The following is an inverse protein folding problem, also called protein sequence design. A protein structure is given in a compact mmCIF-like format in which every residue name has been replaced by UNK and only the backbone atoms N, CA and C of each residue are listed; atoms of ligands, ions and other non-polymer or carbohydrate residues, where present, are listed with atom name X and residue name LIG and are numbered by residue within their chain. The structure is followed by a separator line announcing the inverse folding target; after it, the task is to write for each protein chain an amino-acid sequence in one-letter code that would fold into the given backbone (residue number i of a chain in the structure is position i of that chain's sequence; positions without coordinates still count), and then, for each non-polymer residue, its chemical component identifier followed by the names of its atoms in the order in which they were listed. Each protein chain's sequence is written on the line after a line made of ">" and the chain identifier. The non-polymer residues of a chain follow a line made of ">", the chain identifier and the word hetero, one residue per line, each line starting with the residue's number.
data_IF_491446303307
#
_entry.id   IF_491446303307
#
_cell.length_a   1.000
_cell.length_b   1.000
_cell.length_c   1.000
_cell.angle_alpha   90.00
_cell.angle_beta   90.00
_cell.angle_gamma   90.00
#
_symmetry.space_group_name_H-M   'P 1'
#
loop_
_entity.id
_entity.type
_entity.pdbx_description
1 polymer ?
#
# COMPACT_ATOMS: atom_id res chain seq x y z
N UNK A 1 0.20 -11.16 -2.75
CA UNK A 1 0.36 -9.86 -2.20
C UNK A 1 0.58 -9.59 -1.10
N UNK A 2 0.90 -9.98 0.55
CA UNK A 2 1.20 -9.57 1.68
C UNK A 2 2.90 -9.67 1.90
N UNK A 3 2.92 -10.95 1.35
CA UNK A 3 4.19 -11.45 0.87
C UNK A 3 5.11 -10.27 -0.13
N UNK A 4 4.63 -10.12 -0.94
CA UNK A 4 5.35 -9.06 -1.58
C UNK A 4 5.25 -7.75 -1.34
N UNK A 5 4.45 -6.94 -0.49
CA UNK A 5 4.67 -5.69 0.06
C UNK A 5 5.37 -5.67 1.03
N UNK A 6 5.39 -6.99 2.19
CA UNK A 6 6.34 -6.74 3.09
C UNK A 6 7.58 -7.05 2.88
N UNK A 7 8.14 -7.92 1.35
CA UNK A 7 9.40 -7.74 1.25
C UNK A 7 10.59 -6.34 0.42
N UNK A 8 9.21 -5.68 -0.01
CA UNK A 8 9.29 -4.42 -0.70
C UNK A 8 9.70 -3.11 0.81
N UNK A 9 8.80 -3.15 1.44
CA UNK A 9 9.00 -2.91 2.55
C UNK A 9 10.29 -2.93 3.59
N UNK A 10 10.24 -4.36 3.16
CA UNK A 10 11.79 -4.37 3.78
C UNK A 10 13.27 -3.75 3.11
N UNK A 11 12.82 -3.99 1.99
CA UNK A 11 13.51 -3.72 1.49
C UNK A 11 13.83 -1.73 1.31
N UNK A 12 12.94 -1.37 1.20
CA UNK A 12 12.87 0.12 1.47
C UNK A 12 13.54 0.65 2.42
N UNK A 13 13.38 -0.45 3.63
CA UNK A 13 13.92 0.02 5.16
C UNK A 13 15.56 -0.29 5.09
N UNK A 14 15.60 -0.81 4.40
CA UNK A 14 17.26 -1.46 3.91
C UNK A 14 17.90 -0.53 3.48
N UNK A 15 17.44 0.44 2.46
CA UNK A 15 18.00 1.20 1.52
C UNK A 15 18.41 2.14 2.36
N UNK A 16 17.21 2.77 3.08
CA UNK A 16 16.97 3.97 3.64
C UNK A 16 17.88 3.97 4.85
N UNK A 17 18.53 2.66 5.85
CA UNK A 17 19.19 2.41 6.93
C UNK A 17 20.87 2.24 6.07
N UNK A 18 21.03 2.13 4.78
CA UNK A 18 22.31 2.20 4.47
C UNK A 18 22.56 3.37 3.92
N UNK A 19 22.08 4.06 3.75
CA UNK A 19 22.54 5.87 3.50
C UNK A 19 21.80 5.51 1.87
N UNK A 20 21.12 4.90 1.21
CA UNK A 20 21.47 4.97 -0.31
C UNK A 20 19.79 5.25 -0.85
N UNK A 21 19.89 5.63 -1.63
CA UNK A 21 18.05 6.20 -2.34
C UNK A 21 16.84 5.24 -2.20
N UNK A 22 16.23 5.43 -1.45
CA UNK A 22 14.94 4.85 -0.58
C UNK A 22 13.19 4.84 -1.94
N UNK A 23 13.78 6.18 -2.25
CA UNK A 23 12.39 6.64 -2.78
C UNK A 23 11.60 6.00 -3.55
N UNK A 24 11.97 5.38 -4.91
CA UNK A 24 11.70 4.14 -5.09
C UNK A 24 10.70 2.91 -4.66
N UNK A 25 11.57 2.74 -3.80
CA UNK A 25 11.49 1.20 -3.31
C UNK A 25 10.11 1.57 -1.82
N UNK A 26 10.81 2.52 -1.51
CA UNK A 26 9.54 3.36 -0.72
C UNK A 26 7.86 3.60 -1.34
N UNK A 27 7.82 4.00 -2.27
CA UNK A 27 7.05 4.62 -2.89
C UNK A 27 6.34 3.50 -3.70
N UNK A 28 6.72 1.57 -3.87
CA UNK A 28 6.44 0.73 -3.94
C UNK A 28 5.69 -0.02 -3.13
N UNK A 29 6.16 0.02 -2.48
CA UNK A 29 6.07 -0.32 -0.79
C UNK A 29 4.69 0.09 0.00
N UNK A 30 4.76 1.49 -0.08
CA UNK A 30 3.49 2.29 0.10
C UNK A 30 2.13 1.77 -0.60
N UNK A 31 2.36 1.90 -2.14
CA UNK A 31 1.33 0.78 -3.01
C UNK A 31 1.25 -0.03 -2.77
N UNK A 32 1.59 -1.24 -3.12
CA UNK A 32 1.47 -2.47 -2.44
C UNK A 32 0.78 -2.62 -1.45
N UNK A 33 1.40 -2.03 -0.37
CA UNK A 33 0.85 -2.26 0.91
C UNK A 33 -0.50 -1.90 0.77
N UNK A 34 -0.87 -0.78 0.44
CA UNK A 34 -2.31 0.01 0.49
C UNK A 34 -3.43 -0.98 -0.39
N UNK A 35 -2.76 -1.61 -1.36
CA UNK A 35 -3.93 -2.28 -2.51
C UNK A 35 -4.11 -3.63 -1.68
N UNK A 36 -2.68 -4.55 -1.11
CA UNK A 36 -2.97 -5.72 -0.53
C UNK A 36 -3.47 -5.93 0.90
N UNK A 37 -3.52 -4.66 1.90
CA UNK A 37 -4.12 -4.42 2.89
C UNK A 37 -6.01 -4.84 2.59
N UNK A 38 -6.08 -3.55 1.92
CA UNK A 38 -7.30 -3.88 1.67
C UNK A 38 -8.07 -5.07 0.92
N UNK A 39 -7.50 -5.45 0.00
CA UNK A 39 -7.79 -6.97 -0.40
C UNK A 39 -7.82 -8.18 0.61
N UNK A 40 -7.22 -8.19 1.34
CA UNK A 40 -6.94 -9.15 2.74
C UNK A 40 -7.88 -8.73 3.51
N UNK A 41 -7.74 -7.80 3.81
CA UNK A 41 -9.50 -7.46 5.36
C UNK A 41 -10.54 -7.81 4.64
N UNK A 42 -10.43 -7.29 3.26
CA UNK A 42 -12.22 -7.57 2.48
C UNK A 42 -12.32 -8.80 2.70
N UNK A 43 -11.07 -9.71 2.45
CA UNK A 43 -11.67 -11.15 2.14
C UNK A 43 -11.75 -11.61 3.68
N UNK A 44 -11.19 -11.02 4.76
CA UNK A 44 -11.37 -11.66 6.18
C UNK A 44 -12.95 -11.41 6.52
N UNK A 45 -13.49 -10.11 5.93
CA UNK A 45 -14.69 -9.46 6.48
C UNK A 45 -15.67 -10.86 5.87
N UNK A 46 -15.39 -10.72 4.08
CA UNK A 46 -16.23 -11.71 3.54
C UNK A 46 -16.35 -13.42 4.21
N UNK A 47 -15.20 -13.56 4.39
CA UNK A 47 -15.38 -15.03 5.54
C UNK A 47 -16.09 -14.87 7.01
N UNK A 48 -16.09 -14.08 7.82
CA UNK A 48 -16.48 -13.75 8.75
C UNK A 48 -18.42 -13.51 8.33
N UNK A 49 -18.53 -13.10 7.08
CA UNK A 49 -20.21 -13.46 6.59
C UNK A 49 -20.66 -11.81 7.45
N UNK A 50 -22.11 -11.39 7.79
CA UNK A 50 -23.07 -10.59 8.74
C UNK A 50 -21.17 -10.18 9.81
N UNK A 51 -20.93 -11.16 10.69
CA UNK A 51 -19.99 -10.69 11.52
C UNK A 51 -18.51 -9.85 11.25
N UNK A 52 -18.06 -9.64 9.71
CA UNK A 52 -17.00 -8.93 9.11
C UNK A 52 -17.38 -7.71 9.34
N UNK A 53 -19.08 -7.23 9.62
CA UNK A 53 -19.27 -5.91 9.23
C UNK A 53 -19.71 -5.76 10.99
N UNK A 54 -19.72 -6.59 11.91
CA UNK A 54 -19.79 -5.84 13.33
C UNK A 54 -18.20 -5.23 13.59
N UNK A 55 -18.47 -4.77 14.63
CA UNK A 55 -17.27 -4.27 15.46
C UNK A 55 -16.70 -5.42 16.47
N UNK A 56 -17.14 -6.49 16.93
CA UNK A 56 -16.32 -7.70 17.17
C UNK A 56 -15.53 -7.94 17.38
N UNK A 57 -14.87 -7.51 15.65
CA UNK A 57 -13.84 -8.69 15.72
C UNK A 57 -12.61 -7.37 14.86
N UNK A 58 -13.27 -6.57 14.98
CA UNK A 58 -12.24 -4.50 14.73
C UNK A 58 -11.97 -4.79 12.96
N UNK A 59 -12.90 -5.89 12.29
CA UNK A 59 -12.37 -5.93 10.98
C UNK A 59 -13.02 -4.38 10.20
N UNK A 60 -14.50 -4.52 10.53
CA UNK A 60 -15.35 -2.90 9.86
C UNK A 60 -14.25 -1.97 10.65
N UNK A 61 -13.93 -1.61 11.56
CA UNK A 61 -12.74 -0.13 12.15
C UNK A 61 -11.82 -0.23 11.42
N UNK A 62 -11.36 -1.22 10.75
CA UNK A 62 -9.97 -1.23 10.22
C UNK A 62 -10.27 -1.01 8.84
N UNK A 63 -11.50 -1.06 8.14
CA UNK A 63 -11.72 -0.96 6.65
C UNK A 63 -11.29 0.58 6.43
N UNK A 64 -11.75 1.89 6.91
CA UNK A 64 -11.69 3.28 6.54
C UNK A 64 -10.08 3.06 6.69
N UNK A 65 -9.56 2.98 7.68
CA UNK A 65 -8.04 3.01 7.46
C UNK A 65 -6.91 2.33 6.22
N UNK A 66 -7.56 1.28 6.26
CA UNK A 66 -7.20 0.34 4.67
C UNK A 66 -7.31 0.98 3.69
N UNK A 67 -8.78 1.71 3.44
CA UNK A 67 -8.96 2.29 1.99
C UNK A 67 -8.52 3.46 2.19
N UNK A 68 -8.03 4.54 3.38
CA UNK A 68 -7.55 5.70 3.43
C UNK A 68 -6.04 5.87 2.83
N UNK A 69 -5.40 4.22 3.26
CA UNK A 69 -4.02 4.28 2.62
C UNK A 69 -4.03 4.22 0.90
N UNK A 70 -4.97 4.23 0.40
CA UNK A 70 -4.87 4.22 -1.01
C UNK A 70 -4.78 5.97 -1.54
N UNK A 71 -4.95 6.85 -0.42
CA UNK A 71 -5.65 8.05 -0.88
C UNK A 71 -4.19 8.85 0.10
N UNK A 72 -3.69 9.19 1.46
CA UNK A 72 -3.10 9.50 2.01
C UNK A 72 -1.72 8.54 2.54
N UNK A 73 -0.53 9.03 2.99
CA UNK A 73 -0.68 10.47 2.67
C UNK A 73 -0.29 11.14 1.34
N UNK A 74 -0.06 10.06 0.49
CA UNK A 74 0.05 10.37 -0.99
C UNK A 74 -0.54 9.17 -1.62
N UNK A 75 -1.44 10.15 -2.79
CA UNK A 75 -2.55 8.79 -3.66
C UNK A 75 -1.49 8.22 -4.69
N UNK A 76 -2.15 7.13 -4.96
CA UNK A 76 -1.93 6.30 -5.85
C UNK A 76 -1.55 6.71 -6.87
N UNK A 77 -2.01 7.39 -7.60
CA UNK A 77 -2.25 8.34 -8.83
C UNK A 77 -0.53 9.05 -9.33
N UNK A 78 -0.28 9.35 -7.65
CA UNK A 78 0.79 10.11 -7.73
C UNK A 78 2.19 9.62 -7.49
N UNK A 79 1.75 7.97 -7.28
CA UNK A 79 3.02 6.93 -6.65
C UNK A 79 3.22 6.83 -8.39
N UNK A 80 2.03 6.11 -9.19
CA UNK A 80 1.98 5.66 -10.36
C UNK A 80 2.83 6.97 -11.25
N UNK A 81 2.29 8.30 -11.11
CA UNK A 81 3.41 9.15 -12.05
C UNK A 81 4.63 9.37 -11.78
N UNK A 82 4.99 9.13 -10.24
CA UNK A 82 6.66 9.29 -9.90
C UNK A 82 7.58 8.06 -10.71
N UNK A 83 6.66 6.51 -10.30
CA UNK A 83 7.49 5.89 -10.94
C UNK A 83 7.63 5.91 -12.46
N UNK A 84 6.16 6.37 -13.31
CA UNK A 84 6.43 6.70 -14.26
C UNK A 84 7.46 7.30 -15.32
N UNK A 85 7.85 8.48 -14.22
CA UNK A 85 8.92 9.97 -14.44
C UNK A 85 10.04 9.43 -14.46
N UNK A 86 10.27 9.03 -13.04
CA UNK A 86 11.71 8.42 -12.50
C UNK A 86 12.18 7.17 -12.85
N UNK A 87 11.43 5.94 -12.75
CA UNK A 87 11.71 4.76 -13.49
C UNK A 87 11.77 4.41 -14.93
N UNK A 88 10.45 5.14 -15.48
CA UNK A 88 10.55 4.71 -16.71
C UNK A 88 10.65 5.70 -17.68
N UNK A 89 11.53 6.77 -17.37
CA UNK A 89 11.68 7.92 -18.47
C UNK A 89 10.42 8.34 -18.99
N UNK A 90 9.04 8.34 -18.50
CA UNK A 90 8.22 8.78 -19.40
C UNK A 90 7.74 10.45 -19.72
N UNK A 91 7.34 10.77 -20.51
CA UNK A 91 6.79 12.42 -20.22
C UNK A 91 6.32 12.67 -18.60
N UNK A 92 6.21 13.37 -18.20
CA UNK A 92 5.01 14.10 -17.17
C UNK A 92 3.86 14.34 -17.63
N UNK A 93 3.03 13.50 -17.56
CA UNK A 93 1.30 13.44 -17.68
C UNK A 93 0.93 14.30 -16.45
N UNK A 94 -0.07 15.66 -16.88
CA UNK A 94 -0.32 16.23 -16.15
C UNK A 94 -0.62 16.48 -14.78
#
# INVERSE_FOLDING_TARGET
>A
GVQSARLMAAKAAQLFDSGEDAAESANMAKFLAAETSLVALDQAMQVHGGNGLALEYGLADLWFIARLHKTAPVSREMVLNHIAQHSLQLPKSY
#
